data_IF_681838959121
#
_entry.id   IF_681838959121
#
_cell.length_a   1.000
_cell.length_b   1.000
_cell.length_c   1.000
_cell.angle_alpha   90.00
_cell.angle_beta   90.00
_cell.angle_gamma   90.00
#
_symmetry.space_group_name_H-M   'P 1'
#
loop_
_entity.id
_entity.type
_entity.pdbx_description
1 polymer ?
#
# COMPACT_ATOMS: atom_id res chain seq x y z
N UNK A 1 6.84 -13.32 -6.68
CA UNK A 1 6.33 -12.29 -6.35
C UNK A 1 6.41 -10.98 -7.49
N UNK A 2 5.68 -10.55 -8.17
CA UNK A 2 5.55 -9.50 -9.41
C UNK A 2 6.46 -8.30 -8.64
N UNK A 3 7.46 -7.62 -8.44
CA UNK A 3 8.05 -6.67 -8.08
C UNK A 3 7.53 -5.34 -8.18
N UNK A 4 6.79 -4.90 -7.24
CA UNK A 4 5.94 -3.91 -6.62
C UNK A 4 6.84 -3.10 -7.11
N UNK A 5 6.47 -1.85 -7.67
CA UNK A 5 7.24 -0.54 -8.18
C UNK A 5 7.88 0.01 -6.85
N UNK A 6 8.82 0.60 -6.52
CA UNK A 6 9.62 1.46 -5.35
C UNK A 6 8.38 2.50 -5.02
N UNK A 7 8.54 2.84 -5.62
CA UNK A 7 7.27 4.49 -5.46
C UNK A 7 5.69 3.80 -4.99
N UNK A 8 5.34 2.87 -5.09
CA UNK A 8 4.30 1.99 -4.63
C UNK A 8 4.21 1.35 -3.26
N UNK A 9 5.56 1.32 -3.14
CA UNK A 9 5.87 0.88 -1.09
C UNK A 9 6.25 1.57 -0.69
N UNK A 10 6.69 2.92 -1.40
CA UNK A 10 7.11 4.47 -0.35
C UNK A 10 5.59 4.64 -0.15
N UNK A 11 4.27 4.88 -1.28
CA UNK A 11 3.35 5.44 -0.75
C UNK A 11 2.32 4.33 0.18
N UNK A 12 2.82 2.99 0.10
CA UNK A 12 2.06 1.66 1.05
C UNK A 12 2.46 2.82 2.53
N UNK A 13 4.41 2.82 2.62
CA UNK A 13 4.92 3.06 3.88
C UNK A 13 4.02 4.61 4.24
N UNK A 14 4.04 5.50 3.59
CA UNK A 14 3.33 6.42 4.22
C UNK A 14 2.02 6.27 4.12
N UNK A 15 0.99 5.61 4.04
CA UNK A 15 -0.36 5.51 4.22
C UNK A 15 -0.45 4.78 5.76
N UNK A 16 0.47 3.88 6.28
CA UNK A 16 0.97 3.25 7.12
C UNK A 16 1.01 4.46 8.22
N UNK A 17 2.15 5.29 7.81
CA UNK A 17 2.40 6.32 9.34
C UNK A 17 1.52 7.19 9.40
N UNK A 18 0.86 7.53 8.71
CA UNK A 18 -0.87 8.10 8.58
C UNK A 18 -1.34 7.47 10.04
N UNK A 19 -1.30 6.47 9.81
CA UNK A 19 -2.36 5.37 10.86
C UNK A 19 -3.54 5.01 9.95
N UNK A 20 -3.39 4.69 8.41
CA UNK A 20 -4.54 4.09 7.86
C UNK A 20 -4.70 3.01 8.11
N UNK A 21 -5.64 1.95 7.51
CA UNK A 21 -5.88 0.45 7.63
C UNK A 21 -5.36 0.16 6.38
N UNK A 22 -4.66 -0.95 5.73
CA UNK A 22 -4.53 -1.64 4.72
C UNK A 22 -5.29 -1.23 3.43
N UNK A 23 -7.16 -1.66 3.99
CA UNK A 23 -7.88 -0.92 2.95
C UNK A 23 -7.76 -0.02 2.28
N UNK A 24 -7.85 0.90 3.63
CA UNK A 24 -8.03 2.34 3.00
C UNK A 24 -6.68 2.97 2.27
N UNK A 25 -5.71 2.26 2.71
CA UNK A 25 -4.51 2.34 2.10
C UNK A 25 -4.50 2.28 0.47
N UNK A 26 -4.96 1.15 0.03
CA UNK A 26 -5.25 0.74 -1.18
C UNK A 26 -5.89 1.58 -1.99
N UNK A 27 -7.21 1.69 -1.14
CA UNK A 27 -8.19 2.72 -2.34
C UNK A 27 -7.36 4.13 -2.04
N UNK A 28 -6.92 4.85 -1.48
CA UNK A 28 -6.27 6.31 -1.15
C UNK A 28 -5.29 6.05 -2.46
N UNK A 29 -4.01 4.96 -2.54
CA UNK A 29 -3.08 4.59 -3.65
C UNK A 29 -3.79 4.48 -5.14
N UNK A 30 -5.15 3.97 -5.06
CA UNK A 30 -5.53 3.59 -6.58
C UNK A 30 -6.29 4.69 -6.53
N UNK A 31 -6.92 5.64 -6.25
CA UNK A 31 -7.28 7.12 -6.24
C UNK A 31 -6.38 7.79 -6.61
N UNK A 32 -5.26 7.77 -5.94
CA UNK A 32 -4.34 9.00 -6.31
C UNK A 32 -3.19 8.66 -8.17
N UNK A 33 -3.16 6.92 -8.20
CA UNK A 33 -1.73 6.27 -8.99
C UNK A 33 -3.26 5.94 -10.18
N UNK A 34 -4.04 5.65 -10.21
CA UNK A 34 -4.97 4.68 -11.09
C UNK A 34 -5.49 3.45 -10.30
N UNK A 35 -6.40 3.25 -10.87
CA UNK A 35 -7.38 1.74 -10.15
C UNK A 35 -6.39 0.56 -11.13
N UNK A 36 -6.14 -0.66 -9.96
CA UNK A 36 -5.53 -1.44 -9.84
C UNK A 36 -3.59 -1.17 -10.04
N UNK A 37 -3.85 0.09 -9.03
CA UNK A 37 -1.96 0.43 -9.07
C UNK A 37 -1.47 -0.35 -7.99
N UNK A 38 -2.64 -0.58 -7.07
CA UNK A 38 -1.78 -1.91 -5.77
C UNK A 38 -3.38 -2.66 -5.03
N UNK A 39 -2.38 -3.52 -5.13
CA UNK A 39 -3.54 -4.60 -4.58
C UNK A 39 -3.96 -4.72 -2.89
N UNK A 40 -5.12 -4.58 -2.59
CA UNK A 40 -5.47 -4.63 -0.85
C UNK A 40 -5.10 -5.70 -0.55
N UNK A 41 -4.45 -7.07 -0.49
CA UNK A 41 -3.70 -8.31 -0.06
C UNK A 41 -1.88 -7.84 0.02
N UNK A 42 -1.99 -6.95 -1.20
CA UNK A 42 -0.38 -6.16 -1.30
C UNK A 42 -0.14 -5.34 0.01
N UNK A 43 -1.43 -4.48 0.29
CA UNK A 43 -0.97 -3.15 1.17
C UNK A 43 -0.74 -4.16 2.81
N UNK A 44 -1.91 -5.41 2.83
CA UNK A 44 -1.77 -6.23 3.95
C UNK A 44 -0.66 -6.71 4.38
N UNK A 45 -0.22 -7.51 3.34
CA UNK A 45 1.15 -7.74 3.17
C UNK A 45 2.27 -7.17 3.84
N UNK A 46 2.67 -5.87 3.12
CA UNK A 46 3.43 -5.12 3.76
C UNK A 46 3.20 -4.39 5.21
N UNK A 47 1.91 -4.11 5.64
CA UNK A 47 1.42 -3.90 6.81
C UNK A 47 2.14 -4.51 7.88
N UNK A 48 2.05 -5.93 7.99
CA UNK A 48 2.33 -6.95 8.75
C UNK A 48 3.85 -6.58 8.49
N UNK A 49 4.20 -6.63 7.53
CA UNK A 49 6.34 -6.26 7.42
C UNK A 49 6.77 -5.30 8.47
N UNK A 50 5.95 -4.08 8.11
CA UNK A 50 5.74 -2.68 8.78
C UNK A 50 5.97 -2.71 10.78
N UNK A 51 5.16 -3.47 11.35
CA UNK A 51 5.11 -3.82 12.46
C UNK A 51 5.88 -5.09 12.91
N UNK A 52 6.52 -5.57 12.51
CA UNK A 52 7.53 -6.47 12.52
C UNK A 52 8.60 -5.54 12.91
#
# INVERSE_FOLDING_TARGET
MSEIPIHIRHCILYEFQLGNNATAAARNICAALGEGAVADRTCRDWFKRFRE
#
